data_IF_839374222723
#
_entry.id   IF_839374222723
#
_cell.length_a   1.000
_cell.length_b   1.000
_cell.length_c   1.000
_cell.angle_alpha   90.00
_cell.angle_beta   90.00
_cell.angle_gamma   90.00
#
_symmetry.space_group_name_H-M   'P 1'
#
loop_
_entity.id
_entity.type
_entity.pdbx_description
1 polymer ?
#
# COMPACT_ATOMS: atom_id res chain seq x y z
N UNK A 1 3.73 36.01 18.31
CA UNK A 1 3.52 35.90 19.68
C UNK A 1 2.74 36.54 20.60
N UNK A 2 2.17 37.58 20.11
CA UNK A 2 1.29 38.32 20.83
C UNK A 2 -0.09 38.45 20.69
N UNK A 3 -0.37 38.13 19.16
CA UNK A 3 -1.54 37.26 18.59
C UNK A 3 -2.08 35.92 19.23
N UNK A 4 -1.50 35.18 19.82
CA UNK A 4 -1.55 33.55 20.38
C UNK A 4 -2.25 33.89 21.96
N UNK A 5 -1.15 34.68 22.83
CA UNK A 5 -1.75 35.08 24.17
C UNK A 5 -3.15 36.09 24.03
N UNK A 6 -3.39 36.64 23.01
CA UNK A 6 -4.98 37.56 23.11
C UNK A 6 -6.41 36.39 22.64
N UNK A 7 -6.09 35.36 22.33
CA UNK A 7 -6.94 34.36 22.09
C UNK A 7 -7.63 33.12 23.11
N UNK A 8 -6.56 32.85 23.35
CA UNK A 8 -7.23 32.12 25.12
C UNK A 8 -7.51 33.35 26.10
N UNK A 9 -7.34 34.42 26.28
CA UNK A 9 -8.01 35.73 26.97
C UNK A 9 -9.79 35.69 26.14
N UNK A 10 -9.62 35.42 24.98
CA UNK A 10 -11.63 35.66 24.74
C UNK A 10 -12.55 34.46 25.34
N UNK A 11 -11.60 33.56 25.21
CA UNK A 11 -12.61 32.08 25.55
C UNK A 11 -13.02 32.38 27.26
N UNK A 12 -11.50 32.83 28.05
CA UNK A 12 -11.29 32.96 29.29
C UNK A 12 -12.25 33.80 29.53
N UNK A 13 -12.50 34.96 29.30
CA UNK A 13 -13.56 36.30 29.69
C UNK A 13 -14.97 35.63 29.07
N UNK A 14 -15.34 34.82 28.10
CA UNK A 14 -16.49 34.00 27.92
C UNK A 14 -16.71 33.11 29.31
N UNK A 15 -16.21 32.35 29.81
CA UNK A 15 -16.55 31.83 30.85
C UNK A 15 -16.92 32.44 32.53
N UNK A 16 -16.25 33.52 32.17
CA UNK A 16 -16.52 34.22 33.31
C UNK A 16 -17.84 34.61 33.55
N UNK A 17 -17.52 35.63 32.01
CA UNK A 17 -19.22 36.32 31.41
C UNK A 17 -20.60 35.29 32.48
N UNK A 18 -20.12 33.92 31.62
CA UNK A 18 -20.91 32.91 31.90
C UNK A 18 -21.16 32.32 33.13
N UNK A 19 -20.18 32.46 34.02
CA UNK A 19 -20.79 32.10 35.93
C UNK A 19 -21.00 33.65 36.05
N UNK A 20 -20.92 34.75 35.64
CA UNK A 20 -21.89 35.39 36.28
C UNK A 20 -22.96 35.77 36.08
N UNK A 21 -23.60 35.32 34.86
CA UNK A 21 -24.84 35.43 34.50
C UNK A 21 -26.03 34.38 34.32
N UNK A 22 -24.99 33.10 35.09
CA UNK A 22 -25.85 31.69 35.17
C UNK A 22 -26.30 31.06 33.56
N UNK A 23 -25.87 31.78 32.42
CA UNK A 23 -26.25 31.72 31.26
C UNK A 23 -25.18 32.34 30.03
N UNK A 24 -25.38 31.25 29.03
CA UNK A 24 -24.44 32.16 27.91
C UNK A 24 -25.35 32.17 26.72
N UNK A 25 -25.49 33.25 25.55
CA UNK A 25 -26.42 32.80 24.52
C UNK A 25 -26.06 32.24 23.34
N UNK A 26 -26.00 31.96 22.24
CA UNK A 26 -25.27 31.51 21.09
C UNK A 26 -24.56 33.04 20.38
N UNK A 27 -25.05 33.89 20.32
CA UNK A 27 -24.69 35.30 20.07
C UNK A 27 -23.50 35.60 21.07
N UNK A 28 -23.16 35.32 22.52
CA UNK A 28 -22.10 35.50 22.98
C UNK A 28 -21.07 34.44 22.90
N UNK A 29 -21.21 33.31 22.71
CA UNK A 29 -20.62 32.20 22.34
C UNK A 29 -19.82 32.86 20.81
N UNK A 30 -20.49 33.21 20.01
CA UNK A 30 -20.09 33.57 18.49
C UNK A 30 -19.22 34.46 18.51
N UNK A 31 -19.58 35.78 19.81
CA UNK A 31 -19.02 36.78 19.46
C UNK A 31 -17.52 36.81 20.50
N UNK A 32 -17.40 35.59 21.13
CA UNK A 32 -16.02 35.00 21.77
C UNK A 32 -15.47 34.05 20.91
N UNK A 33 -16.14 33.67 19.88
CA UNK A 33 -15.20 32.59 19.07
C UNK A 33 -14.47 33.59 18.35
N UNK A 34 -13.44 32.90 17.81
CA UNK A 34 -11.94 33.88 17.02
C UNK A 34 -12.69 33.58 15.41
N UNK A 35 -12.35 34.18 14.73
CA UNK A 35 -13.01 34.49 13.13
C UNK A 35 -12.49 33.47 12.19
N UNK A 36 -11.39 32.31 13.25
CA UNK A 36 -10.79 31.18 12.40
C UNK A 36 -11.88 30.30 12.31
N UNK A 37 -12.55 30.36 13.93
CA UNK A 37 -13.53 29.30 13.94
C UNK A 37 -15.00 29.43 12.78
N UNK A 38 -15.20 28.76 12.17
CA UNK A 38 -15.98 29.18 11.15
C UNK A 38 -17.33 27.99 10.72
N UNK A 39 -16.71 26.97 11.43
CA UNK A 39 -17.44 25.77 11.26
C UNK A 39 -18.23 25.52 12.17
N UNK A 40 -19.87 25.15 11.42
CA UNK A 40 -21.11 24.83 12.69
C UNK A 40 -20.40 23.86 13.49
N UNK A 41 -19.83 22.64 13.13
CA UNK A 41 -19.44 21.20 14.14
C UNK A 41 -18.61 21.66 15.07
N UNK A 42 -17.69 22.34 14.27
CA UNK A 42 -16.79 22.90 15.73
C UNK A 42 -17.30 23.87 16.80
N UNK A 43 -18.40 24.95 16.07
CA UNK A 43 -18.91 25.68 16.86
C UNK A 43 -20.18 24.84 18.05
N UNK A 44 -20.58 24.12 17.69
CA UNK A 44 -21.72 22.77 18.45
C UNK A 44 -20.71 22.46 19.43
N UNK A 45 -19.35 21.50 19.22
CA UNK A 45 -18.76 21.04 19.58
C UNK A 45 -18.27 21.78 21.08
N UNK A 46 -17.85 23.24 21.01
CA UNK A 46 -17.72 24.09 21.67
C UNK A 46 -18.73 24.26 22.77
N UNK A 47 -20.08 24.64 21.87
CA UNK A 47 -21.41 24.94 22.69
C UNK A 47 -21.07 23.37 24.02
N UNK A 48 -21.26 22.05 22.89
CA UNK A 48 -21.15 20.63 24.25
C UNK A 48 -20.65 21.02 25.23
N UNK A 49 -18.88 21.07 25.19
CA UNK A 49 -17.83 21.63 26.40
C UNK A 49 -18.31 22.19 27.13
N UNK A 50 -19.31 23.14 26.68
CA UNK A 50 -19.62 24.40 27.25
C UNK A 50 -20.61 24.22 28.68
N UNK A 51 -21.39 23.26 27.95
CA UNK A 51 -22.76 22.62 28.42
C UNK A 51 -22.49 21.54 30.15
N UNK A 52 -20.95 21.05 29.41
CA UNK A 52 -20.19 19.79 30.30
C UNK A 52 -19.77 20.36 30.96
N UNK A 53 -19.06 21.95 31.25
CA UNK A 53 -18.69 22.68 32.31
C UNK A 53 -19.95 23.23 32.95
N UNK A 54 -21.19 22.91 32.81
CA UNK A 54 -22.28 23.31 33.81
C UNK A 54 -22.92 24.50 33.33
N UNK A 55 -22.24 25.22 32.27
CA UNK A 55 -22.91 26.26 31.56
C UNK A 55 -24.24 26.34 30.56
N UNK A 56 -25.54 26.50 30.74
CA UNK A 56 -26.34 26.70 29.89
C UNK A 56 -26.38 27.43 29.06
N UNK A 57 -26.14 26.93 27.58
CA UNK A 57 -26.19 27.78 26.64
C UNK A 57 -27.65 27.86 25.69
N UNK A 58 -28.24 28.78 25.79
CA UNK A 58 -29.51 29.45 25.04
C UNK A 58 -29.46 29.94 23.73
N UNK A 59 -30.71 30.01 22.79
CA UNK A 59 -30.56 30.71 21.78
C UNK A 59 -31.04 32.22 21.92
N UNK A 60 -31.96 32.32 23.01
CA UNK A 60 -31.95 33.46 23.66
C UNK A 60 -32.11 33.56 24.93
N UNK A 61 -31.59 34.95 25.76
CA UNK A 61 -31.59 34.94 27.19
C UNK A 61 -33.02 34.82 27.77
N UNK A 62 -32.47 33.46 29.15
CA UNK A 62 -33.74 33.23 29.78
C UNK A 62 -34.70 33.97 30.28
N UNK A 63 -35.68 33.89 31.07
CA UNK A 63 -36.76 34.73 31.60
C UNK A 63 -35.88 34.39 33.25
N UNK A 64 -36.35 35.56 33.64
CA UNK A 64 -35.84 35.60 35.20
C UNK A 64 -36.05 34.50 36.20
N UNK A 65 -37.73 33.77 35.93
CA UNK A 65 -38.35 33.17 36.63
C UNK A 65 -37.17 31.69 36.13
N UNK A 66 -37.27 31.43 35.11
CA UNK A 66 -36.44 30.28 34.72
C UNK A 66 -35.01 30.08 35.17
N UNK A 67 -34.06 30.84 35.51
CA UNK A 67 -33.34 31.24 36.19
C UNK A 67 -33.19 30.62 37.52
N UNK A 68 -33.89 31.08 38.20
CA UNK A 68 -33.98 31.05 39.78
C UNK A 68 -34.30 28.92 40.00
N UNK A 69 -35.05 28.66 38.96
CA UNK A 69 -35.29 27.08 39.42
C UNK A 69 -33.63 26.48 38.86
N UNK A 70 -32.86 26.56 38.21
CA UNK A 70 -31.93 26.06 37.99
C UNK A 70 -30.86 26.40 38.92
N UNK A 71 -31.09 26.53 39.91
CA UNK A 71 -29.77 26.65 41.05
C UNK A 71 -30.16 25.16 41.29
N UNK A 72 -29.16 24.16 40.92
CA UNK A 72 -28.28 23.09 41.83
C UNK A 72 -27.58 22.22 41.14
N UNK A 73 -26.58 22.56 40.89
CA UNK A 73 -25.16 21.43 40.34
C UNK A 73 -24.05 21.75 40.59
N UNK A 74 -23.68 21.93 42.10
CA UNK A 74 -21.92 21.83 42.29
C UNK A 74 -20.97 21.30 41.14
N UNK A 75 -20.30 22.03 40.28
CA UNK A 75 -19.14 22.22 39.36
C UNK A 75 -17.95 21.83 40.04
N UNK A 76 -17.18 20.93 40.30
CA UNK A 76 -15.97 20.60 41.00
C UNK A 76 -15.02 21.40 39.92
N UNK A 77 -14.55 22.10 40.61
CA UNK A 77 -13.31 23.51 40.15
C UNK A 77 -12.45 22.49 39.43
N UNK A 78 -11.76 21.19 39.76
CA UNK A 78 -10.45 20.52 39.21
C UNK A 78 -11.70 20.02 37.55
N UNK A 79 -12.51 19.73 37.33
CA UNK A 79 -13.15 19.39 36.14
C UNK A 79 -13.23 20.62 35.26
N UNK A 80 -13.35 21.84 35.98
CA UNK A 80 -13.55 23.16 34.97
C UNK A 80 -12.12 23.21 34.31
N UNK A 81 -11.24 23.47 35.28
CA UNK A 81 -9.87 23.93 34.98
C UNK A 81 -9.29 22.58 33.74
N UNK A 82 -9.24 21.17 33.83
CA UNK A 82 -9.12 20.64 32.84
C UNK A 82 -9.74 20.35 31.60
N UNK A 83 -11.00 21.10 31.70
CA UNK A 83 -11.88 21.23 30.36
C UNK A 83 -11.59 23.01 30.05
N UNK A 84 -11.41 23.82 30.59
CA UNK A 84 -10.43 25.07 30.34
C UNK A 84 -9.07 25.26 29.63
N UNK A 85 -8.59 23.87 30.30
CA UNK A 85 -7.32 23.37 29.62
C UNK A 85 -7.52 22.61 27.82
N UNK A 86 -8.34 21.72 27.75
CA UNK A 86 -8.75 21.01 27.35
C UNK A 86 -9.87 21.84 25.60
N UNK A 87 -10.12 22.92 26.09
CA UNK A 87 -11.13 23.96 25.48
C UNK A 87 -9.54 24.77 24.60
N UNK A 88 -8.72 25.18 25.34
CA UNK A 88 -7.28 26.02 25.27
C UNK A 88 -6.34 24.88 24.23
N UNK A 89 -6.36 24.05 24.29
CA UNK A 89 -5.98 22.63 23.73
C UNK A 89 -6.42 22.58 22.27
N UNK A 90 -7.68 22.59 22.45
CA UNK A 90 -8.92 22.67 21.28
C UNK A 90 -8.47 23.80 20.14
N UNK A 91 -8.30 25.25 20.90
CA UNK A 91 -7.54 26.14 19.97
C UNK A 91 -6.32 26.29 19.20
N UNK A 92 -5.58 25.30 20.14
CA UNK A 92 -4.50 25.16 19.62
C UNK A 92 -4.39 24.54 17.96
N UNK A 93 -5.58 23.87 17.63
CA UNK A 93 -5.22 23.20 16.68
C UNK A 93 -6.48 23.40 15.53
N UNK A 94 -5.96 24.44 14.91
CA UNK A 94 -6.69 25.25 13.76
C UNK A 94 -6.94 24.25 13.09
N UNK A 95 -8.14 24.11 12.44
CA UNK A 95 -8.20 22.82 11.43
C UNK A 95 -9.07 21.55 11.63
N UNK A 96 -8.79 21.33 12.78
CA UNK A 96 -9.46 19.63 13.95
C UNK A 96 -10.91 19.61 13.35
N UNK A 97 -11.20 19.32 12.20
CA UNK A 97 -12.62 18.81 11.98
C UNK A 97 -13.02 17.18 12.10
N UNK A 98 -14.05 17.32 12.75
CA UNK A 98 -14.47 15.62 13.48
C UNK A 98 -15.14 15.27 12.00
N UNK A 99 -15.92 15.62 10.93
CA UNK A 99 -15.95 14.85 9.48
C UNK A 99 -15.19 14.74 8.86
N UNK A 100 -15.07 13.13 8.62
CA UNK A 100 -14.03 12.31 7.39
C UNK A 100 -13.85 12.68 6.46
N UNK A 101 -15.36 13.52 5.62
CA UNK A 101 -14.86 14.09 4.40
C UNK A 101 -14.00 15.20 4.30
N UNK A 102 -13.94 16.29 4.97
CA UNK A 102 -13.53 17.24 5.28
C UNK A 102 -11.92 17.04 5.45
N UNK A 103 -11.68 15.71 6.59
CA UNK A 103 -10.45 15.39 6.34
C UNK A 103 -9.71 15.05 5.83
N UNK A 104 -10.71 13.61 4.68
CA UNK A 104 -10.02 13.61 3.75
C UNK A 104 -9.75 14.43 2.73
N UNK A 105 -10.72 15.47 2.22
CA UNK A 105 -10.81 16.86 0.96
C UNK A 105 -9.12 17.11 1.41
N UNK A 106 -8.73 17.72 3.20
CA UNK A 106 -7.59 18.32 3.21
C UNK A 106 -6.28 17.37 3.01
N UNK A 107 -6.25 16.24 3.40
CA UNK A 107 -5.28 15.55 2.61
C UNK A 107 -5.18 14.81 1.71
N UNK A 108 -6.05 14.79 0.55
CA UNK A 108 -5.70 15.02 -0.60
C UNK A 108 -5.74 16.32 -1.00
N UNK A 109 -5.98 17.28 -0.58
CA UNK A 109 -5.29 18.97 -0.84
C UNK A 109 -3.94 19.37 -0.58
N UNK A 110 -3.46 18.69 -0.18
CA UNK A 110 -1.76 18.72 -0.31
C UNK A 110 -0.84 18.00 -1.34
N UNK A 111 -1.89 17.37 -2.36
CA UNK A 111 -1.12 16.37 -2.91
C UNK A 111 -1.79 17.47 -4.58
N UNK A 112 -0.53 17.98 -5.40
CA UNK A 112 -0.37 18.43 -6.73
C UNK A 112 -0.78 17.65 -7.61
N UNK A 113 -2.12 18.25 -8.61
CA UNK A 113 -2.34 18.07 -9.67
C UNK A 113 -1.39 17.52 -10.54
N UNK A 114 -1.15 16.26 -11.61
CA UNK A 114 -0.12 15.89 -12.34
C UNK A 114 -0.32 16.11 -13.58
N UNK A 115 0.28 16.80 -14.39
CA UNK A 115 0.33 17.27 -15.65
C UNK A 115 0.90 16.08 -16.79
N UNK A 116 0.54 15.71 -17.69
CA UNK A 116 0.70 14.40 -18.84
C UNK A 116 1.77 14.36 -19.00
N UNK A 117 2.89 15.35 -18.73
CA UNK A 117 4.25 14.85 -18.71
C UNK A 117 4.60 14.04 -17.56
N UNK A 118 4.56 14.49 -16.33
CA UNK A 118 4.38 13.62 -14.90
C UNK A 118 3.59 12.02 -14.88
N UNK A 119 2.69 12.22 -15.83
CA UNK A 119 1.80 10.83 -15.79
C UNK A 119 2.42 9.85 -16.75
N UNK A 120 3.19 10.22 -17.44
CA UNK A 120 4.16 9.72 -18.62
C UNK A 120 5.36 9.12 -17.91
N UNK A 121 5.98 10.24 -16.99
CA UNK A 121 6.77 9.56 -16.09
C UNK A 121 7.31 8.79 -14.99
N UNK A 122 5.52 8.79 -14.07
CA UNK A 122 5.16 8.00 -12.98
C UNK A 122 5.04 7.11 -13.66
N UNK A 123 4.35 6.56 -15.00
CA UNK A 123 4.03 5.50 -15.35
C UNK A 123 5.69 4.99 -15.99
N UNK A 124 6.63 5.61 -16.69
CA UNK A 124 7.86 4.96 -16.57
C UNK A 124 8.60 4.48 -15.02
N UNK A 125 8.69 5.11 -14.18
CA UNK A 125 9.24 4.74 -13.07
C UNK A 125 8.38 3.25 -12.37
N UNK A 126 7.18 3.14 -12.62
CA UNK A 126 5.85 2.08 -12.83
C UNK A 126 7.29 0.76 -13.47
N UNK A 127 7.61 1.20 -14.59
CA UNK A 127 7.47 0.10 -15.18
C UNK A 127 9.11 -0.44 -15.50
N UNK A 128 9.75 0.57 -14.56
CA UNK A 128 11.86 0.45 -14.31
C UNK A 128 11.35 -0.22 -13.56
N UNK A 129 10.52 -0.09 -12.22
CA UNK A 129 10.49 -0.80 -11.01
C UNK A 129 10.00 -2.47 -11.28
N UNK A 130 9.36 -2.69 -12.42
CA UNK A 130 8.79 -4.14 -12.85
C UNK A 130 10.27 -4.75 -13.42
N UNK A 131 10.79 -4.17 -14.29
CA UNK A 131 12.05 -4.15 -14.70
C UNK A 131 13.04 -4.92 -13.99
N UNK A 132 13.47 -3.88 -13.08
CA UNK A 132 14.71 -4.02 -11.76
C UNK A 132 14.12 -5.41 -11.53
N UNK A 133 13.05 -5.70 -10.65
CA UNK A 133 12.58 -6.51 -10.40
C UNK A 133 12.45 -8.33 -10.84
N UNK A 134 12.15 -8.11 -12.21
CA UNK A 134 12.10 -9.45 -13.06
C UNK A 134 14.19 -9.30 -13.67
N UNK A 135 14.70 -8.54 -14.09
CA UNK A 135 16.26 -8.98 -13.64
C UNK A 135 16.75 -9.44 -12.83
N UNK A 136 16.06 -9.01 -11.30
CA UNK A 136 16.64 -9.44 -10.33
C UNK A 136 16.36 -10.88 -9.91
N UNK A 137 15.01 -11.43 -10.55
CA UNK A 137 14.18 -12.67 -10.23
C UNK A 137 15.08 -13.76 -11.57
N UNK A 138 15.90 -13.63 -12.35
CA UNK A 138 16.36 -14.47 -13.20
C UNK A 138 17.84 -15.04 -12.35
N UNK A 139 17.83 -14.64 -10.99
CA UNK A 139 19.10 -15.02 -10.36
C UNK A 139 18.63 -15.86 -9.58
N UNK A 140 17.38 -15.74 -9.28
CA UNK A 140 17.08 -17.05 -8.55
C UNK A 140 16.53 -18.38 -9.20
N UNK A 141 17.36 -19.26 -8.86
CA UNK A 141 16.88 -20.34 -9.56
C UNK A 141 15.35 -20.75 -9.87
N UNK A 142 14.88 -21.55 -11.46
CA UNK A 142 13.96 -22.47 -11.01
C UNK A 142 12.95 -21.27 -11.60
N UNK A 143 13.18 -19.70 -11.52
CA UNK A 143 11.96 -18.25 -11.88
C UNK A 143 12.20 -18.49 -13.40
N UNK A 144 13.48 -18.82 -14.17
CA UNK A 144 13.20 -18.51 -15.93
C UNK A 144 12.76 -19.90 -16.31
N UNK A 145 13.08 -20.99 -15.49
CA UNK A 145 11.86 -22.46 -15.59
C UNK A 145 10.40 -22.67 -15.61
N UNK A 146 10.23 -22.16 -14.24
CA UNK A 146 8.73 -22.02 -14.47
C UNK A 146 7.99 -21.39 -15.28
N UNK A 147 8.69 -19.53 -15.94
CA UNK A 147 8.11 -19.40 -17.03
C UNK A 147 7.74 -20.65 -18.32
N UNK A 148 8.96 -20.92 -18.77
CA UNK A 148 9.03 -21.59 -19.75
C UNK A 148 8.15 -22.71 -19.55
N UNK A 149 8.08 -23.70 -18.50
CA UNK A 149 7.31 -24.45 -18.08
C UNK A 149 5.56 -24.25 -18.57
N UNK A 150 5.40 -22.57 -18.29
CA UNK A 150 4.10 -22.42 -18.21
C UNK A 150 3.67 -21.76 -19.54
N UNK A 151 4.52 -21.50 -20.56
CA UNK A 151 4.98 -21.56 -21.83
C UNK A 151 4.26 -22.53 -22.67
N UNK A 152 4.62 -23.79 -22.03
CA UNK A 152 4.48 -24.87 -22.91
C UNK A 152 3.32 -25.59 -22.56
N UNK A 153 2.79 -25.35 -21.48
CA UNK A 153 1.51 -25.38 -21.20
C UNK A 153 0.24 -24.16 -21.88
N UNK A 154 0.71 -23.28 -22.28
CA UNK A 154 -0.17 -22.56 -23.05
C UNK A 154 -0.06 -22.67 -24.51
N UNK A 155 1.37 -23.48 -25.44
CA UNK A 155 1.23 -23.77 -25.73
C UNK A 155 0.24 -24.90 -26.13
N UNK A 156 0.21 -25.55 -25.58
CA UNK A 156 -0.44 -27.34 -25.45
C UNK A 156 -1.59 -27.13 -25.23
N UNK A 157 -2.26 -25.44 -25.08
CA UNK A 157 -3.89 -24.63 -25.06
C UNK A 157 -4.78 -25.38 -23.69
N UNK A 158 -4.04 -25.34 -22.43
CA UNK A 158 -4.49 -25.68 -21.33
C UNK A 158 -4.06 -24.32 -20.70
N UNK A 159 -3.68 -23.53 -21.18
CA UNK A 159 -3.75 -22.14 -20.08
C UNK A 159 -3.51 -20.98 -21.71
N UNK A 160 -4.60 -19.72 -21.02
CA UNK A 160 -4.71 -18.73 -21.85
C UNK A 160 -3.23 -18.09 -21.89
N UNK A 161 -2.98 -17.31 -22.88
CA UNK A 161 -1.98 -16.58 -23.49
C UNK A 161 -2.30 -15.03 -22.18
N UNK A 162 -3.38 -14.66 -22.12
CA UNK A 162 -3.76 -13.48 -20.99
C UNK A 162 -3.12 -13.80 -19.74
N UNK A 163 -3.60 -14.81 -19.15
CA UNK A 163 -3.22 -15.20 -17.81
C UNK A 163 -1.33 -15.38 -17.83
N UNK A 164 -0.56 -15.23 -19.09
CA UNK A 164 0.64 -15.52 -19.15
C UNK A 164 1.45 -14.08 -19.25
N UNK A 165 1.27 -13.53 -20.38
CA UNK A 165 1.82 -12.01 -21.12
C UNK A 165 0.83 -11.09 -21.67
N UNK A 166 0.97 -10.08 -21.16
CA UNK A 166 0.15 -8.99 -21.75
C UNK A 166 0.47 -7.89 -22.53
N UNK A 167 1.80 -8.03 -22.69
CA UNK A 167 2.52 -7.73 -23.78
C UNK A 167 4.53 -7.70 -23.47
N UNK A 168 4.64 -6.49 -24.02
CA UNK A 168 6.17 -6.09 -24.16
C UNK A 168 6.84 -4.33 -23.52
N UNK A 169 7.56 -4.39 -22.29
CA UNK A 169 8.45 -3.02 -22.23
C UNK A 169 9.18 -2.80 -22.86
N UNK A 170 8.84 -2.31 -24.11
CA UNK A 170 10.03 -2.12 -25.07
C UNK A 170 10.15 -0.66 -24.83
N UNK A 171 11.39 0.05 -24.84
CA UNK A 171 11.73 1.54 -24.79
C UNK A 171 10.77 2.35 -26.29
N UNK A 172 10.02 3.10 -26.29
CA UNK A 172 9.73 3.91 -27.13
C UNK A 172 10.24 5.13 -27.04
N UNK A 173 11.15 6.01 -27.45
CA UNK A 173 11.56 7.64 -27.42
C UNK A 173 10.68 8.45 -27.65
N UNK A 174 9.59 8.39 -28.51
CA UNK A 174 8.22 9.24 -28.68
C UNK A 174 7.00 8.30 -28.59
N UNK A 175 6.12 9.15 -27.51
CA UNK A 175 4.66 8.27 -27.59
C UNK A 175 3.90 8.91 -27.91
N UNK A 176 2.93 8.51 -29.26
CA UNK A 176 2.32 9.49 -30.10
C UNK A 176 1.07 9.97 -29.50
N UNK A 177 0.87 11.11 -29.10
CA UNK A 177 -0.23 11.73 -28.87
C UNK A 177 -1.64 11.27 -29.70
N UNK A 178 -2.10 10.36 -29.19
CA UNK A 178 -3.61 10.00 -29.66
C UNK A 178 -4.66 10.92 -28.95
N UNK A 179 -5.47 11.62 -30.02
CA UNK A 179 -6.80 12.25 -30.07
C UNK A 179 -8.02 11.82 -28.98
N UNK A 180 -8.70 12.53 -28.38
CA UNK A 180 -9.22 12.31 -27.45
C UNK A 180 -10.81 11.50 -28.23
N UNK A 181 -10.10 10.30 -28.31
CA UNK A 181 -10.92 9.15 -28.26
C UNK A 181 -11.64 8.34 -27.37
N UNK A 182 -12.77 9.14 -26.96
CA UNK A 182 -13.68 8.58 -25.89
C UNK A 182 -14.63 6.87 -26.16
N UNK A 183 -14.13 6.59 -27.54
CA UNK A 183 -15.16 5.15 -27.93
C UNK A 183 -14.18 3.98 -28.12
N UNK A 184 -12.90 3.90 -28.40
CA UNK A 184 -12.21 2.87 -27.82
C UNK A 184 -11.76 2.47 -27.17
N UNK A 185 -11.34 3.39 -25.72
CA UNK A 185 -11.28 3.86 -24.02
C UNK A 185 -12.61 2.99 -24.04
N UNK A 186 -14.15 3.12 -23.93
CA UNK A 186 -15.35 2.15 -24.43
C UNK A 186 -15.74 1.20 -24.85
N UNK A 187 -14.90 0.88 -25.60
CA UNK A 187 -14.85 -0.90 -26.33
C UNK A 187 -13.84 -1.44 -25.93
N UNK A 188 -13.24 -1.18 -25.56
CA UNK A 188 -11.54 -1.83 -24.29
C UNK A 188 -11.92 -2.44 -23.00
N UNK A 189 -13.09 -1.54 -22.53
CA UNK A 189 -13.93 -1.80 -21.30
C UNK A 189 -15.00 -2.00 -20.84
N UNK A 190 -15.88 -1.77 -21.86
CA UNK A 190 -16.95 -3.03 -22.42
C UNK A 190 -16.72 -4.11 -22.81
N UNK A 191 -15.64 -4.55 -23.03
CA UNK A 191 -14.90 -5.66 -23.24
C UNK A 191 -14.14 -6.41 -21.98
N UNK A 192 -14.53 -5.57 -21.04
CA UNK A 192 -13.77 -6.21 -19.79
C UNK A 192 -15.01 -6.73 -19.25
N UNK A 193 -16.15 -6.09 -19.40
CA UNK A 193 -17.59 -6.27 -18.87
C UNK A 193 -18.15 -7.85 -19.01
N UNK A 194 -17.83 -8.13 -20.59
CA UNK A 194 -18.31 -9.25 -21.48
C UNK A 194 -17.00 -10.25 -20.96
N UNK A 195 -17.07 -11.58 -20.44
CA UNK A 195 -16.46 -12.71 -20.28
C UNK A 195 -15.24 -13.26 -22.02
N UNK A 196 -15.36 -12.42 -22.38
CA UNK A 196 -14.91 -12.23 -23.94
C UNK A 196 -14.08 -11.30 -23.55
N UNK A 197 -12.83 -11.63 -23.14
CA UNK A 197 -11.82 -10.79 -23.22
C UNK A 197 -11.90 -11.16 -25.21
N UNK A 198 -11.95 -9.76 -25.25
CA UNK A 198 -11.15 -9.46 -26.59
C UNK A 198 -10.03 -9.57 -27.20
N UNK A 199 -9.36 -10.37 -27.71
CA UNK A 199 -8.26 -10.88 -28.27
C UNK A 199 -7.06 -9.68 -28.24
N UNK A 200 -6.96 -8.62 -27.42
CA UNK A 200 -5.64 -8.32 -27.15
C UNK A 200 -4.30 -8.03 -26.23
N UNK A 201 -4.42 -9.80 -26.86
CA UNK A 201 -3.08 -10.52 -26.95
C UNK A 201 -2.02 -10.09 -27.35
N UNK A 202 -0.75 -10.28 -26.95
CA UNK A 202 0.51 -9.72 -27.94
C UNK A 202 0.99 -10.92 -28.94
N UNK A 203 1.28 -10.28 -30.23
CA UNK A 203 1.38 -11.29 -31.57
C UNK A 203 1.89 -12.32 -30.98
N UNK A 204 1.61 -13.48 -31.22
CA UNK A 204 2.12 -14.87 -31.08
C UNK A 204 3.07 -15.16 -31.68
N UNK A 205 3.08 -14.93 -32.38
CA UNK A 205 4.83 -15.14 -33.40
C UNK A 205 5.49 -14.61 -32.67
N UNK A 206 5.44 -13.16 -32.22
CA UNK A 206 6.77 -12.35 -31.75
C UNK A 206 7.09 -13.05 -30.26
N UNK A 207 5.69 -13.23 -29.64
CA UNK A 207 5.73 -14.23 -28.03
C UNK A 207 7.27 -15.52 -28.48
N UNK A 208 6.33 -15.87 -29.90
CA UNK A 208 7.09 -17.33 -29.73
C UNK A 208 8.30 -16.96 -30.23
N UNK A 209 8.87 -16.13 -30.80
CA UNK A 209 10.23 -15.62 -30.97
C UNK A 209 10.83 -15.72 -29.84
N UNK A 210 10.53 -14.69 -28.84
CA UNK A 210 10.99 -13.95 -27.82
C UNK A 210 11.27 -15.34 -26.97
N UNK A 211 10.00 -16.08 -26.63
CA UNK A 211 10.18 -17.49 -25.64
C UNK A 211 11.38 -18.17 -26.32
N UNK A 212 11.30 -18.85 -27.52
CA UNK A 212 12.31 -19.20 -28.02
C UNK A 212 14.06 -18.66 -28.12
N UNK A 213 14.05 -17.58 -28.21
CA UNK A 213 15.55 -17.01 -27.37
C UNK A 213 15.66 -16.71 -26.19
N UNK A 214 14.80 -16.85 -25.48
CA UNK A 214 15.02 -16.89 -23.77
C UNK A 214 15.12 -18.35 -23.50
N UNK A 215 14.50 -19.22 -24.07
CA UNK A 215 14.32 -20.95 -23.85
C UNK A 215 16.17 -20.85 -24.21
N UNK A 216 16.48 -20.22 -25.35
CA UNK A 216 18.22 -20.83 -26.32
C UNK A 216 19.10 -20.34 -25.11
N UNK A 217 19.07 -18.72 -24.59
CA UNK A 217 19.57 -18.10 -23.80
C UNK A 217 19.53 -18.46 -22.35
N UNK A 218 18.71 -19.39 -21.87
CA UNK A 218 18.64 -20.26 -20.35
C UNK A 218 19.13 -21.60 -20.56
N UNK A 219 19.23 -22.33 -21.21
CA UNK A 219 20.03 -22.82 -22.16
C UNK A 219 21.35 -22.86 -21.62
N UNK A 220 21.98 -22.34 -22.49
CA UNK A 220 23.94 -21.64 -22.81
C UNK A 220 24.03 -21.03 -20.98
N UNK A 221 22.99 -20.53 -20.46
CA UNK A 221 23.38 -20.00 -18.83
C UNK A 221 23.34 -21.23 -18.27
N UNK A 222 22.43 -22.18 -18.86
CA UNK A 222 22.42 -23.80 -17.48
C UNK A 222 23.97 -24.25 -17.64
N UNK A 223 24.36 -24.30 -19.14
CA UNK A 223 25.64 -25.18 -19.36
C UNK A 223 26.70 -24.58 -18.38
N UNK A 224 27.12 -23.25 -19.06
CA UNK A 224 27.90 -22.38 -18.51
C UNK A 224 28.26 -22.36 -16.84
N UNK A 225 26.80 -22.76 -16.12
CA UNK A 225 26.69 -22.79 -14.71
C UNK A 225 27.47 -24.24 -14.15
N UNK A 226 26.60 -25.16 -15.34
CA UNK A 226 27.27 -26.64 -14.29
C UNK A 226 28.51 -26.94 -15.15
N UNK A 227 29.44 -26.46 -16.06
CA UNK A 227 30.56 -26.07 -16.63
C UNK A 227 31.78 -25.15 -15.61
N UNK A 228 31.64 -24.43 -15.51
CA UNK A 228 31.88 -23.26 -14.90
C UNK A 228 32.19 -23.15 -13.35
N UNK A 229 30.84 -23.13 -13.02
CA UNK A 229 30.72 -22.77 -11.43
C UNK A 229 29.70 -21.81 -11.59
N UNK A 230 29.04 -21.42 -11.15
CA UNK A 230 27.46 -20.54 -10.82
C UNK A 230 27.89 -18.84 -10.90
N UNK A 231 29.20 -19.03 -9.94
CA UNK A 231 30.08 -17.59 -9.47
C UNK A 231 31.21 -17.25 -10.03
N UNK A 232 31.07 -18.22 -11.53
CA UNK A 232 32.18 -17.39 -12.59
C UNK A 232 31.88 -16.44 -13.24
N UNK A 233 33.07 -15.55 -13.74
CA UNK A 233 32.80 -14.13 -14.82
C UNK A 233 31.65 -14.54 -15.37
N UNK A 234 32.32 -15.90 -16.41
CA UNK A 234 31.16 -15.69 -17.54
C UNK A 234 30.03 -16.35 -17.11
N UNK A 235 29.44 -16.77 -15.67
CA UNK A 235 28.10 -17.15 -15.61
C UNK A 235 27.62 -15.95 -15.50
N UNK A 236 28.36 -15.04 -15.05
CA UNK A 236 27.53 -13.69 -14.50
C UNK A 236 27.06 -12.87 -15.93
N UNK A 237 28.04 -13.15 -16.77
CA UNK A 237 27.85 -12.66 -18.01
C UNK A 237 26.68 -12.75 -18.84
N UNK A 238 26.19 -14.45 -18.65
CA UNK A 238 25.30 -14.88 -19.21
C UNK A 238 24.40 -14.42 -18.69
N UNK A 239 23.89 -14.60 -17.23
CA UNK A 239 22.88 -14.34 -16.14
C UNK A 239 22.85 -12.50 -16.58
N UNK A 240 23.46 -11.78 -16.83
CA UNK A 240 23.31 -10.51 -17.46
C UNK A 240 22.46 -10.81 -19.06
N UNK A 241 22.89 -11.27 -19.70
CA UNK A 241 22.02 -11.15 -21.17
C UNK A 241 20.62 -11.85 -20.76
N UNK A 242 20.70 -12.90 -19.84
CA UNK A 242 19.39 -13.92 -19.77
C UNK A 242 18.27 -12.45 -19.02
N UNK A 243 18.84 -12.00 -17.94
CA UNK A 243 17.99 -11.04 -17.64
C UNK A 243 17.41 -9.59 -18.50
N UNK A 244 19.19 -9.11 -19.47
CA UNK A 244 18.48 -8.73 -20.75
C UNK A 244 17.09 -8.78 -21.41
N UNK A 245 17.23 -10.31 -21.74
CA UNK A 245 15.92 -10.74 -22.58
C UNK A 245 14.61 -10.66 -21.41
N UNK A 246 14.47 -11.10 -20.13
CA UNK A 246 13.92 -11.32 -19.72
C UNK A 246 12.85 -10.03 -19.11
N UNK A 247 13.59 -8.63 -18.77
CA UNK A 247 13.46 -7.59 -17.78
C UNK A 247 12.20 -7.19 -19.28
N UNK A 248 12.20 -7.22 -20.73
CA UNK A 248 11.24 -6.73 -21.36
C UNK A 248 10.08 -7.47 -21.47
N UNK A 249 9.70 -8.54 -21.10
CA UNK A 249 8.42 -9.04 -21.05
C UNK A 249 7.40 -9.00 -19.95
N UNK A 250 6.31 -8.04 -20.59
CA UNK A 250 5.34 -7.80 -19.88
C UNK A 250 4.37 -8.99 -19.27
N UNK A 251 4.72 -9.79 -18.07
CA UNK A 251 3.91 -10.65 -17.56
C UNK A 251 2.69 -9.94 -17.11
N UNK A 252 1.10 -11.36 -16.79
CA UNK A 252 0.43 -10.79 -16.12
C UNK A 252 0.58 -10.27 -14.94
N UNK A 253 -0.70 -9.78 -14.19
CA UNK A 253 -0.39 -9.08 -12.62
C UNK A 253 0.16 -10.39 -11.52
N UNK A 254 -0.97 -11.75 -12.45
CA UNK A 254 -0.68 -13.04 -11.46
C UNK A 254 0.29 -13.67 -11.53
N UNK A 255 1.10 -13.49 -13.31
CA UNK A 255 2.06 -14.30 -13.51
C UNK A 255 3.70 -13.54 -12.79
N UNK A 256 3.39 -12.16 -12.34
CA UNK A 256 4.85 -11.46 -11.73
C UNK A 256 4.17 -11.91 -10.74
N UNK A 257 3.40 -12.13 -9.76
CA UNK A 257 3.64 -12.21 -8.74
C UNK A 257 3.86 -13.92 -8.08
N UNK A 258 3.84 -14.55 -9.10
CA UNK A 258 3.79 -15.51 -8.99
C UNK A 258 5.77 -16.69 -9.15
N UNK A 259 6.15 -15.63 -9.95
CA UNK A 259 7.46 -15.00 -10.62
C UNK A 259 8.30 -14.42 -8.81
N UNK A 260 7.32 -13.34 -8.44
CA UNK A 260 8.05 -12.88 -7.19
C UNK A 260 7.71 -13.49 -6.13
N UNK A 261 6.77 -14.60 -5.93
CA UNK A 261 6.80 -15.65 -4.72
C UNK A 261 7.64 -16.38 -5.20
N UNK A 262 8.19 -17.26 -6.21
CA UNK A 262 9.14 -17.97 -5.86
C UNK A 262 10.41 -17.64 -5.22
N UNK A 263 11.12 -16.91 -5.16
CA UNK A 263 11.98 -16.12 -4.64
C UNK A 263 11.71 -15.74 -3.23
N UNK A 264 10.64 -15.39 -2.92
CA UNK A 264 10.15 -15.19 -1.54
C UNK A 264 9.69 -15.82 -0.24
N UNK A 265 9.17 -17.25 -1.28
CA UNK A 265 8.96 -18.28 -0.45
C UNK A 265 10.49 -18.90 0.21
N UNK A 266 11.61 -19.05 -0.61
CA UNK A 266 12.67 -19.08 -0.02
C UNK A 266 13.00 -18.38 0.83
N UNK A 267 13.37 -16.91 0.72
CA UNK A 267 13.64 -16.23 1.94
C UNK A 267 12.64 -16.28 3.38
N UNK A 268 11.74 -16.28 2.90
CA UNK A 268 10.68 -17.00 4.47
C UNK A 268 10.48 -17.75 4.92
N UNK A 269 11.11 -19.08 4.24
CA UNK A 269 11.78 -20.69 4.92
C UNK A 269 12.98 -19.98 5.05
N UNK A 270 13.91 -19.18 5.18
CA UNK A 270 14.94 -19.25 5.69
C UNK A 270 15.08 -18.08 6.58
N UNK A 271 13.82 -16.99 6.97
CA UNK A 271 14.03 -16.36 8.20
C UNK A 271 12.90 -16.95 9.12
N UNK A 272 12.08 -18.04 8.92
CA UNK A 272 11.46 -18.73 9.41
C UNK A 272 12.66 -19.46 10.61
N UNK A 273 13.04 -20.22 10.07
CA UNK A 273 14.56 -20.93 10.69
C UNK A 273 15.42 -20.16 11.23
N UNK A 274 16.11 -19.08 10.97
CA UNK A 274 16.55 -17.76 11.53
C UNK A 274 16.27 -17.71 12.99
N UNK A 275 14.54 -16.81 13.05
CA UNK A 275 13.98 -16.84 14.03
C UNK A 275 13.67 -17.72 14.90
N UNK A 276 13.75 -19.16 14.55
CA UNK A 276 13.85 -20.29 15.64
C UNK A 276 15.29 -20.20 16.30
N UNK A 277 16.26 -20.08 15.83
CA UNK A 277 17.58 -20.33 16.35
C UNK A 277 17.65 -19.28 17.19
N UNK A 278 17.44 -18.19 16.39
CA UNK A 278 17.64 -16.76 17.35
C UNK A 278 16.33 -17.34 18.80
N UNK A 279 14.98 -17.33 18.81
CA UNK A 279 14.36 -17.97 20.26
C UNK A 279 15.17 -18.45 21.08
N UNK A 280 15.69 -20.00 20.38
CA UNK A 280 16.40 -21.04 20.74
C UNK A 280 17.41 -20.39 21.85
N UNK A 281 18.23 -19.75 20.69
CA UNK A 281 19.52 -19.27 21.98
C UNK A 281 19.20 -18.37 22.48
N UNK A 282 18.84 -17.25 21.87
CA UNK A 282 18.64 -15.85 23.15
C UNK A 282 17.76 -15.76 24.30
N UNK A 283 16.28 -16.69 23.93
CA UNK A 283 15.02 -16.45 24.64
C UNK A 283 15.67 -17.73 25.48
N UNK A 284 15.70 -19.12 25.12
CA UNK A 284 15.36 -19.90 25.95
C UNK A 284 16.84 -20.53 26.20
N UNK A 285 18.18 -20.64 25.69
CA UNK A 285 19.82 -20.00 26.02
C UNK A 285 20.34 -18.88 26.63
N UNK A 286 19.40 -17.93 26.77
CA UNK A 286 19.92 -16.63 27.72
C UNK A 286 20.95 -16.06 26.71
N UNK A 287 21.66 -16.10 25.70
CA UNK A 287 22.18 -15.85 25.43
C UNK A 287 22.20 -14.64 24.69
N UNK A 288 23.30 -13.51 25.56
CA UNK A 288 23.19 -11.82 25.13
C UNK A 288 22.77 -11.66 23.86
N UNK A 289 21.66 -10.85 22.97
CA UNK A 289 21.13 -10.38 21.70
C UNK A 289 22.87 -9.65 21.10
N UNK A 290 23.39 -9.10 22.03
CA UNK A 290 24.48 -8.71 21.10
C UNK A 290 25.75 -9.41 20.57
N UNK A 291 26.09 -10.58 21.39
CA UNK A 291 27.01 -11.61 21.40
C UNK A 291 26.36 -12.26 20.32
N UNK A 292 25.06 -12.40 20.08
CA UNK A 292 24.38 -13.38 19.19
C UNK A 292 24.33 -12.94 17.67
N UNK A 293 24.31 -11.72 17.57
CA UNK A 293 24.22 -10.88 16.45
C UNK A 293 25.63 -11.01 15.82
N UNK A 294 26.93 -10.62 16.80
CA UNK A 294 28.07 -11.43 16.17
C UNK A 294 28.48 -12.50 15.29
N UNK A 295 28.17 -13.30 15.98
CA UNK A 295 28.22 -15.08 15.84
C UNK A 295 27.18 -15.26 14.80
N UNK A 296 26.10 -14.71 14.29
CA UNK A 296 25.49 -15.50 13.78
C UNK A 296 25.57 -15.61 12.11
N UNK A 297 25.98 -14.43 11.62
CA UNK A 297 26.76 -14.20 10.63
C UNK A 297 27.55 -15.20 9.55
N UNK A 298 28.38 -15.78 10.62
CA UNK A 298 29.49 -16.91 10.43
C UNK A 298 29.35 -18.63 10.44
N UNK A 299 28.33 -18.38 11.25
CA UNK A 299 27.74 -19.86 11.96
C UNK A 299 26.39 -20.47 11.49
N UNK A 300 25.28 -19.83 10.63
CA UNK A 300 24.28 -20.18 9.89
C UNK A 300 24.11 -21.58 9.40
N UNK A 301 25.47 -21.80 9.07
CA UNK A 301 25.40 -23.38 8.10
C UNK A 301 26.22 -23.99 8.68
N UNK A 302 27.08 -23.83 9.98
CA UNK A 302 27.57 -24.76 10.85
C UNK A 302 26.85 -25.32 11.79
N UNK A 303 26.86 -26.86 11.44
CA UNK A 303 26.14 -27.79 12.76
C UNK A 303 26.46 -27.65 13.95
N UNK A 304 27.97 -27.64 14.24
CA UNK A 304 28.74 -27.70 15.05
C UNK A 304 29.08 -26.65 15.74
N UNK A 305 28.05 -25.40 15.90
CA UNK A 305 28.09 -23.99 16.20
C UNK A 305 28.01 -24.47 17.73
N UNK A 306 26.81 -24.88 18.61
CA UNK A 306 26.37 -25.34 19.66
C UNK A 306 27.35 -25.64 20.50
N UNK A 307 27.99 -26.68 19.60
CA UNK A 307 28.99 -27.47 20.36
C UNK A 307 30.46 -26.04 20.59
N UNK A 308 30.58 -25.43 19.85
CA UNK A 308 31.68 -24.48 19.96
C UNK A 308 31.18 -23.31 21.03
N UNK A 309 29.94 -22.91 21.01
CA UNK A 309 29.22 -22.17 22.08
C UNK A 309 29.30 -23.03 23.50
N UNK A 310 29.40 -24.54 24.45
CA UNK A 310 29.58 -25.31 24.86
C UNK A 310 30.58 -24.94 25.61
N UNK A 311 31.70 -24.92 24.80
CA UNK A 311 33.10 -24.77 25.37
C UNK A 311 33.25 -23.47 25.64
N UNK A 312 32.85 -22.53 25.32
CA UNK A 312 33.14 -21.42 26.20
C UNK A 312 32.35 -21.19 27.85
N UNK A 313 33.56 -20.44 28.31
CA UNK A 313 32.99 -20.92 29.94
C UNK A 313 31.90 -19.59 30.40
N UNK A 314 31.41 -19.17 29.21
CA UNK A 314 30.48 -17.61 29.15
C UNK A 314 28.95 -18.07 29.04
N UNK A 315 28.97 -19.20 28.72
CA UNK A 315 27.92 -19.27 28.45
C UNK A 315 27.28 -20.77 29.53
N UNK A 316 25.93 -20.70 29.82
CA UNK A 316 25.16 -21.77 30.40
C UNK A 316 25.04 -23.30 29.81
N UNK A 317 25.92 -24.34 30.14
CA UNK A 317 25.91 -25.30 29.38
C UNK A 317 24.43 -26.10 29.34
N UNK A 318 23.89 -26.01 30.68
CA UNK A 318 22.99 -27.28 30.54
C UNK A 318 21.64 -26.31 29.68
N UNK A 319 21.66 -24.76 29.66
CA UNK A 319 20.34 -24.91 28.56
C UNK A 319 20.90 -24.57 27.23
N UNK A 320 21.80 -25.19 26.24
CA UNK A 320 22.65 -25.10 25.38
C UNK A 320 22.66 -26.27 25.00
N UNK A 321 22.40 -27.41 26.07
CA UNK A 321 22.15 -29.00 25.77
C UNK A 321 21.18 -29.42 25.72
N UNK A 322 19.63 -28.40 25.64
CA UNK A 322 18.43 -28.83 25.63
C UNK A 322 18.13 -28.09 24.64
N UNK A 323 18.60 -27.16 23.63
CA UNK A 323 18.08 -26.18 22.44
C UNK A 323 19.19 -27.14 21.91
N UNK A 324 19.90 -27.74 21.63
CA UNK A 324 21.08 -28.13 20.80
C UNK A 324 20.53 -28.98 19.62
N UNK A 325 19.94 -30.05 19.82
CA UNK A 325 19.03 -30.24 19.00
C UNK A 325 17.99 -29.47 17.57
N UNK A 326 17.10 -28.66 18.56
CA UNK A 326 16.36 -27.65 17.47
C UNK A 326 17.40 -26.71 16.79
N UNK A 327 18.67 -26.33 17.30
CA UNK A 327 19.31 -25.66 16.39
C UNK A 327 19.80 -26.07 15.37
N UNK A 328 20.49 -27.64 15.62
CA UNK A 328 20.87 -28.71 14.36
C UNK A 328 19.92 -28.83 13.64
N UNK A 329 19.22 -29.00 13.78
CA UNK A 329 17.94 -29.23 12.78
C UNK A 329 17.56 -28.19 11.64
N UNK A 330 17.46 -26.70 12.50
CA UNK A 330 16.97 -25.73 12.05
C UNK A 330 18.37 -25.22 10.94
N UNK A 331 19.58 -25.50 10.95
CA UNK A 331 20.57 -25.82 10.57
C UNK A 331 21.00 -26.20 9.44
N UNK A 332 20.48 -27.66 9.64
CA UNK A 332 20.08 -28.74 8.34
C UNK A 332 19.30 -28.31 7.57
N UNK A 333 17.86 -28.05 8.12
CA UNK A 333 16.99 -27.15 7.01
C UNK A 333 17.59 -26.24 6.05
N UNK A 334 18.68 -25.30 6.77
CA UNK A 334 19.03 -24.13 5.79
C UNK A 334 20.09 -24.73 5.14
N UNK A 335 20.91 -25.91 5.26
CA UNK A 335 21.60 -26.01 4.42
C UNK A 335 21.04 -26.96 3.19
N UNK A 336 19.81 -27.83 3.57
CA UNK A 336 18.94 -28.65 2.63
C UNK A 336 18.36 -27.79 1.56
N UNK A 337 17.94 -26.18 2.18
CA UNK A 337 17.51 -25.31 1.51
C UNK A 337 18.69 -24.35 0.57
N UNK A 338 19.91 -24.26 0.97
CA UNK A 338 21.09 -24.21 -0.02
C UNK A 338 21.34 -24.92 -1.23
N UNK A 339 21.03 -26.25 -0.92
CA UNK A 339 21.47 -27.48 -1.69
C UNK A 339 20.54 -27.52 -2.94
N UNK A 340 19.21 -27.33 -2.06
CA UNK A 340 18.04 -27.80 -3.15
C UNK A 340 17.94 -26.36 -4.17
N UNK A 341 18.48 -25.24 -3.88
CA UNK A 341 18.65 -24.01 -4.42
C UNK A 341 19.57 -23.50 -5.31
N UNK A 342 21.24 -24.44 -4.65
CA UNK A 342 22.24 -24.17 -5.24
C UNK A 342 22.77 -22.80 -4.97
N UNK A 343 22.63 -21.96 -3.76
CA UNK A 343 22.64 -20.84 -3.85
C UNK A 343 22.75 -20.26 -2.22
N UNK A 344 23.90 -19.54 -1.79
CA UNK A 344 24.18 -19.33 -0.28
C UNK A 344 23.08 -18.48 0.17
N UNK A 345 23.23 -18.74 1.77
CA UNK A 345 22.36 -17.46 2.13
C UNK A 345 22.45 -16.15 1.90
N UNK A 346 23.60 -15.73 2.06
CA UNK A 346 24.08 -14.56 1.67
C UNK A 346 23.06 -13.95 0.11
N UNK A 347 23.37 -14.59 -1.00
CA UNK A 347 22.79 -14.68 -2.19
C UNK A 347 21.25 -14.54 -2.18
N UNK A 348 20.34 -15.60 -1.26
CA UNK A 348 18.70 -15.53 -1.44
C UNK A 348 18.76 -14.10 -1.14
N UNK A 349 19.44 -13.65 0.12
CA UNK A 349 18.75 -12.58 1.09
C UNK A 349 19.49 -11.44 -0.14
N UNK A 350 20.66 -11.13 -1.21
CA UNK A 350 20.80 -10.03 -1.60
C UNK A 350 19.67 -9.96 -3.15
N UNK A 351 19.65 -11.41 -3.59
CA UNK A 351 18.36 -11.70 -4.68
C UNK A 351 17.25 -11.14 -4.49
N UNK A 352 16.59 -11.39 -3.42
CA UNK A 352 15.37 -10.80 -2.72
C UNK A 352 15.53 -9.35 -2.41
N UNK A 353 16.66 -8.99 -1.98
CA UNK A 353 16.72 -7.53 -1.57
C UNK A 353 16.38 -6.54 -3.08
N UNK A 354 17.16 -7.25 -3.85
CA UNK A 354 17.19 -6.28 -5.25
C UNK A 354 15.25 -6.49 -5.63
N UNK A 355 15.21 -7.26 -6.19
CA UNK A 355 13.65 -8.06 -5.64
C UNK A 355 12.78 -6.77 -5.33
N UNK A 356 13.19 -6.63 -3.73
CA UNK A 356 11.92 -6.13 -2.97
C UNK A 356 12.59 -4.46 -3.62
N UNK A 357 13.76 -4.31 -3.70
CA UNK A 357 13.68 -2.81 -4.25
C UNK A 357 12.78 -2.41 -5.71
N UNK A 358 12.93 -3.51 -6.57
CA UNK A 358 11.87 -3.04 -7.63
C UNK A 358 10.74 -3.09 -7.20
N UNK A 359 9.93 -3.94 -6.35
CA UNK A 359 8.57 -3.57 -6.24
C UNK A 359 8.58 -2.62 -5.50
N UNK A 360 9.38 -2.03 -4.13
CA UNK A 360 9.28 -1.08 -3.18
C UNK A 360 8.94 0.43 -4.28
N UNK A 361 9.69 0.62 -5.26
CA UNK A 361 9.81 1.16 -6.72
C UNK A 361 8.55 1.60 -7.44
N UNK A 362 8.06 0.34 -7.43
CA UNK A 362 6.76 0.00 -8.43
C UNK A 362 5.90 0.68 -7.58
N UNK A 363 6.00 0.04 -6.34
CA UNK A 363 4.85 0.52 -5.60
C UNK A 363 4.58 1.97 -5.16
N UNK A 364 5.64 1.74 -5.00
CA UNK A 364 5.45 3.97 -4.65
C UNK A 364 5.16 4.88 -5.98
N UNK A 365 6.02 4.58 -6.92
CA UNK A 365 5.12 5.07 -8.21
C UNK A 365 3.79 4.94 -8.43
N UNK A 366 3.26 3.86 -8.19
CA UNK A 366 1.51 3.36 -8.23
C UNK A 366 0.95 4.31 -7.35
N UNK A 367 1.55 4.45 -6.11
CA UNK A 367 1.08 5.22 -4.74
C UNK A 367 0.88 6.82 -5.28
N UNK A 368 2.24 7.29 -5.49
CA UNK A 368 2.39 8.66 -6.25
C UNK A 368 1.16 9.20 -7.35
N UNK A 369 0.78 7.95 -8.21
CA UNK A 369 0.40 8.18 -9.43
C UNK A 369 -1.96 8.04 -8.95
N UNK A 370 -1.96 7.16 -7.83
CA UNK A 370 -3.04 7.10 -7.60
C UNK A 370 -3.51 8.50 -6.83
N UNK A 371 -2.42 8.80 -5.67
CA UNK A 371 -2.63 10.17 -4.57
C UNK A 371 -2.76 11.27 -5.58
N UNK A 372 -2.29 11.94 -6.95
CA UNK A 372 -2.07 13.01 -7.82
C UNK A 372 -3.20 13.16 -8.61
N UNK A 373 -4.20 11.59 -8.23
CA UNK A 373 -5.50 11.69 -9.37
C UNK A 373 -7.18 10.99 -8.23
N UNK A 374 -6.55 11.35 -6.89
CA UNK A 374 -7.79 11.04 -6.08
C UNK A 374 -8.78 11.95 -6.53
N UNK A 375 -8.92 13.54 -6.81
CA UNK A 375 -9.41 14.37 -7.35
C UNK A 375 -10.32 14.18 -8.50
N UNK A 376 -10.27 13.68 -9.39
CA UNK A 376 -10.87 12.75 -10.16
C UNK A 376 -12.14 11.57 -9.67
N UNK A 377 -11.52 10.84 -8.56
CA UNK A 377 -12.37 10.03 -8.04
C UNK A 377 -13.76 11.16 -7.66
N UNK A 378 -13.55 11.88 -6.96
CA UNK A 378 -14.31 12.80 -6.17
C UNK A 378 -15.36 13.67 -6.95
N UNK A 379 -14.79 13.43 -8.55
CA UNK A 379 -15.46 14.67 -9.58
C UNK A 379 -16.46 13.22 -9.98
N UNK A 380 -16.22 12.40 -10.31
CA UNK A 380 -17.08 11.13 -10.53
C UNK A 380 -17.75 10.61 -9.79
N UNK A 381 -17.67 10.37 -8.09
CA UNK A 381 -18.04 9.91 -7.42
C UNK A 381 -19.87 10.67 -7.05
N UNK A 382 -19.55 12.05 -6.85
CA UNK A 382 -20.48 13.37 -6.81
C UNK A 382 -21.56 12.92 -7.83
N UNK A 383 -21.66 12.18 -8.80
CA UNK A 383 -22.72 12.48 -9.55
C UNK A 383 -23.53 11.01 -9.03
N UNK A 384 -23.21 10.12 -8.71
CA UNK A 384 -23.60 8.99 -7.78
C UNK A 384 -24.23 9.43 -6.35
N UNK A 385 -23.89 10.76 -5.69
CA UNK A 385 -24.58 10.78 -4.42
C UNK A 385 -25.85 10.36 -4.40
N UNK A 386 -26.66 10.61 -3.49
CA UNK A 386 -27.91 9.79 -3.36
C UNK A 386 -28.49 8.75 -3.92
N UNK A 387 -28.22 7.97 -4.22
CA UNK A 387 -28.20 6.60 -4.71
C UNK A 387 -28.90 5.46 -3.88
N UNK A 388 -27.78 5.52 -2.44
CA UNK A 388 -28.23 4.73 -1.42
C UNK A 388 -27.09 4.45 -0.83
N UNK A 389 -26.14 4.25 -0.98
CA UNK A 389 -24.83 4.21 -0.71
C UNK A 389 -24.30 5.90 0.00
N UNK A 390 -23.84 5.77 1.16
CA UNK A 390 -22.66 7.20 1.53
C UNK A 390 -21.56 7.34 0.98
N UNK A 391 -21.37 8.74 0.80
CA UNK A 391 -20.07 9.27 0.04
C UNK A 391 -19.45 8.75 -0.40
N UNK A 392 -18.32 8.58 1.32
CA UNK A 392 -17.45 8.00 1.73
C UNK A 392 -17.38 7.03 1.16
N UNK A 393 -18.26 5.93 0.89
CA UNK A 393 -17.98 4.62 0.33
C UNK A 393 -17.98 4.79 -1.09
N UNK A 394 -18.81 5.73 -1.98
CA UNK A 394 -18.64 5.32 -3.23
C UNK A 394 -17.59 6.22 -3.54
N UNK A 395 -16.44 7.42 -2.79
CA UNK A 395 -15.11 7.48 -2.68
C UNK A 395 -14.20 6.30 -3.03
N UNK A 396 -14.51 5.52 -1.93
CA UNK A 396 -13.66 4.31 -1.66
C UNK A 396 -13.92 2.98 -2.73
N UNK A 397 -14.85 3.13 -3.27
CA UNK A 397 -15.22 2.13 -4.50
C UNK A 397 -14.49 2.45 -5.80
N UNK A 398 -14.47 3.99 -6.16
CA UNK A 398 -13.77 4.56 -6.92
C UNK A 398 -12.72 4.82 -6.72
N UNK A 399 -11.76 4.47 -5.64
CA UNK A 399 -10.33 4.37 -5.21
C UNK A 399 -9.97 3.75 -5.74
N UNK A 400 -10.87 2.16 -5.46
CA UNK A 400 -10.46 0.78 -5.62
C UNK A 400 -10.53 0.69 -7.26
N UNK A 401 -11.64 1.23 -7.88
CA UNK A 401 -11.57 1.17 -9.44
C UNK A 401 -10.26 2.07 -10.24
N UNK A 402 -9.51 3.26 -9.31
CA UNK A 402 -8.41 4.42 -9.98
C UNK A 402 -7.48 3.46 -9.37
N UNK A 403 -7.26 2.32 -8.47
CA UNK A 403 -6.00 1.40 -8.42
C UNK A 403 -5.78 0.78 -9.86
N UNK A 404 -7.21 0.00 -9.65
CA UNK A 404 -6.97 -1.10 -10.67
C UNK A 404 -7.02 -0.05 -12.52
N UNK A 405 -6.80 0.84 -12.74
CA UNK A 405 -6.90 1.73 -13.40
C UNK A 405 -5.35 1.99 -13.95
N UNK A 406 -4.40 2.78 -12.37
CA UNK A 406 -3.09 2.42 -12.93
C UNK A 406 -2.68 1.05 -12.74
N UNK A 407 -3.00 0.30 -12.57
CA UNK A 407 -2.61 -1.37 -12.52
C UNK A 407 -2.50 -2.13 -14.42
N UNK A 408 -3.61 -1.03 -15.04
CA UNK A 408 -3.67 -1.97 -16.49
C UNK A 408 -3.45 -0.23 -17.51
N UNK A 409 -2.71 0.71 -16.90
CA UNK A 409 -2.97 1.81 -17.76
C UNK A 409 -1.33 1.65 -18.74
N UNK A 410 -1.84 2.04 -19.90
CA UNK A 410 -0.60 2.18 -21.17
C UNK A 410 -0.72 3.14 -21.69
N UNK A 411 0.71 4.38 -21.23
CA UNK A 411 0.83 5.66 -21.80
C UNK A 411 1.40 5.41 -22.91
N UNK A 412 1.33 4.37 -23.63
CA UNK A 412 1.97 4.25 -25.17
C UNK A 412 0.80 4.20 -25.95
N UNK A 413 -0.21 4.40 -25.98
CA UNK A 413 -1.59 4.12 -26.79
C UNK A 413 -2.17 5.69 -27.03
N UNK A 414 -0.89 6.81 -26.60
CA UNK A 414 -1.15 7.98 -26.22
C UNK A 414 -2.33 8.57 -26.07
N UNK A 415 -3.39 8.13 -25.32
CA UNK A 415 -4.41 8.63 -24.09
C UNK A 415 -3.81 9.06 -22.61
N UNK A 416 -4.83 9.97 -22.17
CA UNK A 416 -4.49 10.77 -21.31
C UNK A 416 -5.02 10.08 -20.07
N UNK A 417 -4.30 9.45 -18.77
CA UNK A 417 -5.03 8.67 -17.72
C UNK A 417 -6.24 8.84 -17.37
N UNK A 418 -6.82 10.67 -17.12
CA UNK A 418 -7.64 10.61 -16.72
C UNK A 418 -8.84 10.43 -17.46
N UNK A 419 -9.12 10.34 -19.02
CA UNK A 419 -9.62 9.18 -20.07
C UNK A 419 -10.02 8.01 -19.48
N UNK A 420 -8.93 7.55 -19.36
CA UNK A 420 -8.83 5.17 -19.04
C UNK A 420 -9.25 5.20 -18.00
N UNK A 421 -9.14 6.16 -16.77
CA UNK A 421 -9.62 6.16 -15.41
C UNK A 421 -10.50 6.09 -14.95
N UNK A 422 -11.27 7.63 -15.99
CA UNK A 422 -12.88 7.93 -15.67
C UNK A 422 -13.61 6.22 -15.90
N UNK A 423 -13.19 5.24 -16.89
CA UNK A 423 -14.40 4.40 -17.09
C UNK A 423 -13.98 3.52 -15.87
N UNK A 424 -12.41 2.97 -15.11
CA UNK A 424 -12.37 1.81 -14.36
C UNK A 424 -13.46 2.35 -13.14
N UNK A 425 -13.38 3.62 -12.80
CA UNK A 425 -13.90 4.58 -11.30
C UNK A 425 -15.12 4.25 -11.72
N UNK A 426 -15.93 4.46 -12.54
CA UNK A 426 -17.36 4.48 -13.06
C UNK A 426 -17.88 2.84 -12.56
N UNK A 427 -17.46 2.10 -13.69
CA UNK A 427 -17.73 0.73 -13.18
C UNK A 427 -17.71 0.32 -12.13
N UNK A 428 -16.55 0.53 -10.88
CA UNK A 428 -16.68 0.16 -9.86
C UNK A 428 -17.62 0.94 -8.81
N UNK A 429 -17.58 2.01 -9.09
CA UNK A 429 -19.18 2.63 -8.31
C UNK A 429 -20.27 1.93 -8.38
N UNK A 430 -20.36 2.27 -9.89
CA UNK A 430 -21.50 1.64 -10.54
C UNK A 430 -22.14 -0.04 -9.98
N UNK A 431 -20.84 -0.34 -9.84
CA UNK A 431 -20.83 -2.24 -9.30
C UNK A 431 -21.11 -2.12 -7.92
N UNK A 432 -20.60 -1.14 -7.34
CA UNK A 432 -21.01 -1.21 -5.76
C UNK A 432 -22.28 -0.43 -5.33
N UNK A 433 -22.97 0.25 -6.01
CA UNK A 433 -24.25 0.43 -6.12
C UNK A 433 -24.98 -0.95 -5.80
N UNK A 434 -24.80 -0.99 -7.15
CA UNK A 434 -25.77 -2.48 -7.33
C UNK A 434 -25.59 -3.84 -6.27
N UNK A 435 -24.65 -3.94 -6.00
CA UNK A 435 -24.35 -4.66 -4.79
C UNK A 435 -24.63 -4.25 -3.19
N UNK A 436 -24.41 -3.24 -3.13
CA UNK A 436 -24.29 -2.69 -1.91
C UNK A 436 -25.48 -2.04 -0.96
N UNK A 437 -26.08 -1.06 -1.89
CA UNK A 437 -27.03 0.01 -1.53
C UNK A 437 -28.47 -0.63 -1.50
N UNK A 438 -28.54 -1.83 -1.12
CA UNK A 438 -30.19 -2.50 -1.17
C UNK A 438 -29.72 -3.25 0.40
N UNK A 439 -30.47 -2.85 1.42
CA UNK A 439 -30.31 -4.31 2.17
C UNK A 439 -30.75 -6.01 1.50
N UNK A 440 -31.23 -6.04 0.86
CA UNK A 440 -31.33 -7.61 -0.43
C UNK A 440 -30.42 -7.13 -1.47
N UNK A 441 -29.70 -7.90 -1.56
CA UNK A 441 -28.32 -7.99 -2.64
C UNK A 441 -29.59 -8.41 -4.13
N UNK A 442 -29.56 -7.51 -5.23
CA UNK A 442 -29.91 -8.18 -6.41
C UNK A 442 -28.65 -8.55 -7.36
N UNK A 443 -28.84 -9.03 -8.38
CA UNK A 443 -27.70 -9.30 -9.26
C UNK A 443 -27.86 -8.45 -10.00
N UNK A 444 -26.58 -7.77 -10.66
CA UNK A 444 -26.28 -6.33 -11.36
C UNK A 444 -27.03 -6.59 -12.60
N UNK A 445 -27.30 -7.29 -13.56
CA UNK A 445 -28.14 -7.60 -14.87
C UNK A 445 -29.37 -6.87 -14.28
N UNK A 446 -30.08 -7.47 -13.72
CA UNK A 446 -31.54 -6.97 -12.90
C UNK A 446 -31.76 -5.53 -12.55
N UNK A 447 -30.76 -5.12 -12.42
CA UNK A 447 -30.90 -3.15 -12.03
C UNK A 447 -30.72 -2.75 -13.20
N UNK A 448 -30.23 -3.03 -14.44
CA UNK A 448 -29.81 -2.36 -15.52
C UNK A 448 -30.90 -2.32 -16.72
N UNK A 449 -32.20 -3.57 -16.57
CA UNK A 449 -33.42 -3.62 -16.74
C UNK A 449 -34.34 -2.43 -16.60
#
# INVERSE_FOLDING_TARGET
MDKLNQKGSRIAELIVKGREQGYLTYADVNDHLPDDISDPDQVDEIIGMINDLGLQVHETAPDADTLMLAESENSDDIALEQAAEALAAVENETGRTTDPVRMYMREMGTVDLLTREGEIEIAKRIEEGMRDLLNASVHYPKTVEYVLIYWQLVKDGEKKINDFLTGFLEEMEEVPSAGPGTQRAKEEADAADSDEETSSGPDMKEVQRRMTNLKRQFNKTTKVIEKKGRHSKEANAEFKKLGDIFQFLKFSPRMFDDIAAIARHGLNSLREKEKLIQTQLVKNARIPRKDFLTLYSDNLTKVRWVDSLMKEKKYKKDLLEKVKQDVVIAQKDIIELENKVGLNVREIKEINRNMSMGETKMRRAKKDMVEANLRLVISIAKKYTNRGLQFLDLIQEGNIGLMKAVDKFEYRRGYKFSTYATWWIRQAITRSIADQARTIRIPVHMIET
#
